data_IF_622562996505
#
_entry.id   IF_622562996505
#
_cell.length_a   1.000
_cell.length_b   1.000
_cell.length_c   1.000
_cell.angle_alpha   90.00
_cell.angle_beta   90.00
_cell.angle_gamma   90.00
#
_symmetry.space_group_name_H-M   'P 1'
#
loop_
_entity.id
_entity.type
_entity.pdbx_description
1 polymer ?
#
# COMPACT_ATOMS: atom_id res chain seq x y z
N UNK A 1 7.65 -2.68 13.38
CA UNK A 1 6.26 -1.98 13.13
C UNK A 1 6.65 -0.97 12.70
N UNK A 2 6.93 -0.93 11.27
CA UNK A 2 7.09 0.38 10.02
C UNK A 2 6.20 1.27 9.36
N UNK A 3 4.51 0.51 8.93
CA UNK A 3 3.78 0.90 8.30
C UNK A 3 2.29 0.92 9.09
N UNK A 4 1.40 2.16 9.16
CA UNK A 4 0.16 2.07 9.52
C UNK A 4 -0.82 1.17 8.83
N UNK A 5 -1.30 0.09 9.89
CA UNK A 5 -2.21 -0.67 9.61
C UNK A 5 -3.68 -0.26 8.86
N UNK A 6 -3.56 -0.71 7.73
CA UNK A 6 -4.79 -0.17 7.26
C UNK A 6 -6.41 -0.55 7.43
N UNK A 7 -6.20 -1.58 8.56
CA UNK A 7 -7.29 -2.12 8.97
C UNK A 7 -7.72 -1.49 10.50
N UNK A 8 -6.56 -1.39 10.99
CA UNK A 8 -6.85 -0.21 12.45
C UNK A 8 -7.25 1.15 11.95
N UNK A 9 -6.65 2.11 10.81
CA UNK A 9 -7.50 2.72 10.20
C UNK A 9 -8.64 3.30 10.54
N UNK A 10 -9.70 2.13 10.06
CA UNK A 10 -10.51 1.21 9.75
C UNK A 10 -12.09 1.06 11.21
N UNK A 11 -11.14 0.66 12.17
CA UNK A 11 -11.76 0.03 13.18
C UNK A 11 -11.82 -1.56 13.02
N UNK A 12 -11.63 -2.02 11.95
CA UNK A 12 -11.50 -3.66 11.39
C UNK A 12 -11.03 -4.52 11.72
N UNK A 13 -9.16 -3.92 12.48
CA UNK A 13 -8.08 -4.95 13.03
C UNK A 13 -8.34 -5.85 14.37
N UNK A 14 -8.56 -7.19 13.75
CA UNK A 14 -8.51 -7.75 14.84
C UNK A 14 -7.39 -8.57 15.26
N UNK A 15 -6.07 -8.08 15.00
CA UNK A 15 -5.30 -8.55 16.05
C UNK A 15 -4.44 -8.39 17.28
N UNK A 16 -5.44 -6.45 17.65
CA UNK A 16 -4.91 -6.00 18.61
C UNK A 16 -3.11 -5.67 18.68
N UNK A 17 -3.16 -5.83 19.62
CA UNK A 17 -1.33 -6.12 20.29
C UNK A 17 -0.73 -6.83 19.48
N UNK A 18 -1.62 -7.70 18.98
CA UNK A 18 -0.35 -8.76 17.88
C UNK A 18 -0.68 -7.91 16.39
N UNK A 19 -0.80 -7.14 15.91
CA UNK A 19 -0.28 -6.51 14.93
C UNK A 19 0.77 -6.14 14.14
N UNK A 20 1.12 -6.61 13.27
CA UNK A 20 2.63 -6.43 12.76
C UNK A 20 2.82 -5.66 12.09
N UNK A 21 1.42 -4.67 12.26
CA UNK A 21 1.29 -3.03 11.32
C UNK A 21 1.45 -2.23 12.84
N UNK A 22 1.48 -1.01 12.97
CA UNK A 22 1.37 -0.21 13.36
C UNK A 22 -0.01 0.72 13.97
N UNK A 23 -0.41 0.73 14.96
CA UNK A 23 -1.61 1.13 15.52
C UNK A 23 -1.55 2.57 16.01
N UNK A 24 -1.36 3.18 15.25
CA UNK A 24 -0.59 5.08 15.68
C UNK A 24 -1.09 5.66 14.05
N UNK A 25 -1.34 7.00 14.24
CA UNK A 25 -1.83 7.90 13.57
C UNK A 25 0.06 8.64 12.54
N UNK A 26 0.69 7.93 11.99
CA UNK A 26 1.72 8.46 11.49
C UNK A 26 1.72 8.63 9.85
N UNK A 27 1.89 9.76 9.45
CA UNK A 27 1.27 10.53 8.00
C UNK A 27 2.64 10.08 7.16
N UNK A 28 3.89 9.83 7.86
CA UNK A 28 5.46 9.32 7.15
C UNK A 28 5.02 7.46 7.21
N UNK A 29 4.38 7.30 7.61
CA UNK A 29 4.26 5.82 7.88
C UNK A 29 3.32 5.09 7.45
N UNK A 30 2.48 5.95 6.62
CA UNK A 30 1.07 5.70 5.95
C UNK A 30 1.50 4.52 5.09
N UNK A 31 0.89 3.91 4.73
CA UNK A 31 0.62 2.87 3.68
C UNK A 31 0.48 3.54 1.77
N UNK A 32 1.11 2.83 1.00
CA UNK A 32 0.86 3.70 -0.48
C UNK A 32 -0.62 3.40 -0.66
N UNK A 33 -1.43 4.23 -1.30
CA UNK A 33 -2.59 4.65 -1.54
C UNK A 33 -2.80 3.47 -3.12
N UNK A 34 -3.95 3.32 -3.15
CA UNK A 34 -4.12 2.26 -3.99
C UNK A 34 -3.97 2.92 -5.63
N UNK A 35 -4.21 4.40 -5.74
CA UNK A 35 -4.82 5.23 -6.78
C UNK A 35 -3.89 5.98 -7.56
N UNK A 36 -2.66 5.82 -6.47
CA UNK A 36 -1.23 6.32 -6.79
C UNK A 36 -1.50 8.05 -6.86
N UNK A 37 -1.01 8.63 -8.32
CA UNK A 37 -1.53 10.13 -8.66
C UNK A 37 -2.37 10.05 -9.50
N UNK A 38 -3.33 8.75 -9.50
CA UNK A 38 -4.80 8.96 -9.92
C UNK A 38 -5.90 9.18 -8.98
N UNK A 39 -5.09 9.03 -7.38
CA UNK A 39 -6.69 9.15 -6.55
C UNK A 39 -7.17 11.02 -6.33
N UNK A 40 -8.25 10.44 -6.55
CA UNK A 40 -9.40 12.10 -6.72
C UNK A 40 -9.59 12.50 -4.99
N UNK A 41 -8.90 11.84 -3.93
CA UNK A 41 -9.56 12.23 -2.57
C UNK A 41 -8.21 13.16 -2.31
N UNK A 42 -8.81 14.72 -2.32
CA UNK A 42 -8.07 15.41 -2.00
C UNK A 42 -7.32 15.53 -0.68
N UNK A 43 -7.47 14.82 0.36
CA UNK A 43 -6.89 15.07 1.92
C UNK A 43 -6.77 13.12 1.88
N UNK A 44 -5.92 12.36 1.07
CA UNK A 44 -5.72 11.09 1.23
C UNK A 44 -4.90 10.88 2.03
N UNK A 45 -5.03 9.99 3.27
CA UNK A 45 -3.97 9.75 4.00
C UNK A 45 -3.25 9.21 3.82
N UNK A 46 -2.87 8.06 2.71
CA UNK A 46 -2.23 7.52 2.09
C UNK A 46 -0.75 7.73 0.82
N UNK A 47 0.18 7.50 1.26
CA UNK A 47 1.26 8.07 0.35
C UNK A 47 0.83 7.88 -0.96
N UNK A 48 0.85 8.41 -1.77
CA UNK A 48 1.07 8.35 -3.66
C UNK A 48 2.40 8.89 -3.96
N UNK A 49 2.64 7.21 -4.96
CA UNK A 49 4.07 7.38 -5.70
C UNK A 49 3.44 7.93 -7.12
N UNK A 50 4.21 8.03 -7.37
CA UNK A 50 4.43 7.96 -9.10
C UNK A 50 4.57 6.74 -9.91
N UNK A 51 3.95 6.24 -11.07
CA UNK A 51 4.26 5.71 -11.80
C UNK A 51 5.42 5.07 -11.95
N UNK A 52 6.87 6.05 -12.21
CA UNK A 52 8.51 5.81 -12.32
C UNK A 52 8.58 5.31 -11.16
N UNK A 53 8.40 5.57 -9.85
CA UNK A 53 9.05 5.14 -8.45
C UNK A 53 7.88 3.97 -7.89
N UNK A 54 6.95 3.25 -8.77
CA UNK A 54 6.60 1.87 -8.25
C UNK A 54 7.57 0.95 -8.81
N UNK A 55 7.39 0.09 -7.78
CA UNK A 55 8.33 -0.94 -7.38
C UNK A 55 7.55 -1.97 -8.20
N UNK A 56 9.14 -2.83 -9.22
CA UNK A 56 8.99 -3.74 -9.56
C UNK A 56 8.44 -4.62 -9.17
N UNK A 57 7.59 -5.60 -9.64
CA UNK A 57 6.89 -6.76 -9.68
C UNK A 57 7.81 -7.83 -9.59
N UNK A 58 7.82 -8.22 -8.48
CA UNK A 58 9.03 -10.06 -8.53
C UNK A 58 8.41 -11.38 -9.07
N UNK A 59 7.38 -11.07 -8.50
CA UNK A 59 6.65 -12.86 -9.88
C UNK A 59 6.48 -12.39 -11.18
N UNK A 60 6.25 -10.95 -11.65
CA UNK A 60 6.38 -10.44 -13.13
C UNK A 60 7.26 -10.89 -13.74
N UNK A 61 8.55 -10.45 -12.77
CA UNK A 61 10.29 -10.57 -13.49
C UNK A 61 10.65 -12.18 -13.39
N UNK A 62 9.60 -12.96 -12.42
CA UNK A 62 10.19 -14.16 -12.77
C UNK A 62 9.15 -15.03 -13.51
N UNK A 63 8.57 -14.31 -14.58
CA UNK A 63 7.77 -14.53 -15.57
C UNK A 63 6.19 -14.95 -15.71
N UNK A 64 6.01 -14.80 -14.57
CA UNK A 64 3.77 -14.75 -14.03
C UNK A 64 4.33 -14.02 -12.69
N UNK A 65 2.70 -13.01 -13.29
CA UNK A 65 2.01 -12.21 -12.18
C UNK A 65 0.28 -12.85 -11.97
N UNK A 66 0.06 -13.59 -10.67
CA UNK A 66 -1.06 -13.93 -10.73
C UNK A 66 -2.37 -12.41 -11.09
N UNK A 67 -1.74 -11.24 -10.78
CA UNK A 67 -2.22 -9.96 -10.11
C UNK A 67 -2.99 -9.61 -11.83
N UNK A 68 -2.08 -9.96 -12.70
CA UNK A 68 -1.91 -9.49 -14.40
C UNK A 68 -2.03 -7.68 -14.42
N UNK A 69 -2.71 -7.38 -15.19
CA UNK A 69 -2.83 -5.99 -15.24
C UNK A 69 -3.35 -4.85 -14.58
N UNK A 70 -4.03 -5.80 -13.30
CA UNK A 70 -4.08 -5.18 -12.29
C UNK A 70 -3.24 -5.21 -10.99
N UNK A 71 -1.59 -5.62 -11.37
CA UNK A 71 -0.58 -5.74 -10.73
C UNK A 71 -0.36 -4.47 -10.07
N UNK A 72 -0.55 -4.19 -8.70
CA UNK A 72 0.01 -2.80 -7.92
C UNK A 72 1.53 -2.78 -8.30
N UNK A 73 2.22 -3.75 -8.52
CA UNK A 73 4.11 -3.04 -8.77
C UNK A 73 4.07 -3.16 -10.51
N UNK A 74 5.18 -2.46 -10.72
CA UNK A 74 5.18 -2.45 -12.21
C UNK A 74 5.95 -3.70 -12.81
N UNK A 75 5.06 -3.66 -14.03
CA UNK A 75 5.39 -5.08 -14.62
C UNK A 75 6.15 -4.20 -16.13
N UNK A 76 7.83 -5.05 -16.08
CA UNK A 76 8.84 -4.38 -17.07
C UNK A 76 9.13 -5.54 -17.96
#
# INVERSE_FOLDING_TARGET
>A
RTVVCRHWLRDLCMKGSACEFLHQYDLSKMPLCRHGERCKISECPFRHISEANRLECVFYSQGFCIHGPFCRYKHV
#
